data_IF_680180396867
#
_entry.id   IF_680180396867
#
_cell.length_a   1.000
_cell.length_b   1.000
_cell.length_c   1.000
_cell.angle_alpha   90.00
_cell.angle_beta   90.00
_cell.angle_gamma   90.00
#
_symmetry.space_group_name_H-M   'P 1'
#
loop_
_entity.id
_entity.type
_entity.pdbx_description
1 polymer ?
#
# COMPACT_ATOMS: atom_id res chain seq x y z
N UNK A 1 51.94 16.36 -26.82
CA UNK A 1 51.95 15.02 -28.23
C UNK A 1 51.35 13.59 -27.98
N UNK A 2 49.88 14.14 -29.33
CA UNK A 2 48.85 13.40 -29.39
C UNK A 2 49.66 11.82 -29.84
N UNK A 3 49.42 11.01 -29.22
CA UNK A 3 48.65 9.57 -30.21
C UNK A 3 48.64 8.54 -29.44
N UNK A 4 47.88 7.51 -29.48
CA UNK A 4 46.54 7.38 -30.10
C UNK A 4 45.88 6.51 -29.37
N UNK A 5 45.06 5.82 -30.06
CA UNK A 5 43.61 4.59 -29.79
C UNK A 5 44.45 3.78 -30.23
N UNK A 6 44.06 2.33 -29.71
CA UNK A 6 44.43 1.31 -30.62
C UNK A 6 43.78 0.04 -29.90
N UNK A 7 42.32 -0.15 -30.71
CA UNK A 7 41.01 -1.01 -30.32
C UNK A 7 41.03 -2.62 -30.89
N UNK A 8 41.72 -3.25 -30.18
CA UNK A 8 41.49 -5.26 -30.58
C UNK A 8 41.69 -6.10 -29.28
N UNK A 9 41.10 -6.47 -28.82
CA UNK A 9 41.25 -8.32 -28.25
C UNK A 9 40.22 -8.59 -27.46
N UNK A 10 39.76 -9.27 -26.84
CA UNK A 10 39.23 -10.12 -26.41
C UNK A 10 37.52 -10.04 -26.04
N UNK A 11 36.47 -10.24 -26.70
CA UNK A 11 36.34 -12.04 -26.78
C UNK A 11 35.13 -12.38 -26.50
N UNK A 12 33.85 -12.53 -27.11
CA UNK A 12 32.56 -12.47 -27.04
C UNK A 12 32.23 -14.32 -27.38
N UNK A 13 31.99 -14.75 -26.86
CA UNK A 13 31.09 -16.24 -26.97
C UNK A 13 29.98 -16.01 -26.77
N UNK A 14 28.99 -15.56 -27.54
CA UNK A 14 27.19 -15.89 -27.30
C UNK A 14 27.04 -17.30 -28.46
N UNK A 15 26.32 -17.92 -28.15
CA UNK A 15 25.17 -18.67 -28.94
C UNK A 15 24.43 -18.50 -29.59
N UNK A 16 24.41 -18.91 -30.83
CA UNK A 16 23.32 -18.38 -31.86
C UNK A 16 21.88 -18.84 -32.03
N UNK A 17 21.31 -18.30 -32.16
CA UNK A 17 19.53 -18.48 -31.70
C UNK A 17 19.43 -18.93 -33.04
N UNK A 18 18.74 -19.84 -33.90
CA UNK A 18 17.99 -19.93 -34.98
C UNK A 18 16.50 -19.35 -35.36
N UNK A 19 16.42 -18.82 -36.87
CA UNK A 19 15.25 -18.59 -37.10
C UNK A 19 14.18 -19.01 -37.29
N UNK A 20 12.84 -18.76 -36.38
CA UNK A 20 11.56 -19.11 -36.51
C UNK A 20 10.87 -18.86 -38.06
N UNK A 21 10.35 -20.45 -39.31
CA UNK A 21 9.74 -19.82 -40.57
C UNK A 21 8.53 -19.27 -40.37
N UNK A 22 7.94 -18.41 -40.74
CA UNK A 22 6.65 -17.67 -40.98
C UNK A 22 5.93 -18.62 -42.44
N UNK A 23 4.44 -19.20 -42.23
CA UNK A 23 3.91 -19.87 -43.23
C UNK A 23 3.06 -18.79 -43.65
N UNK A 24 2.46 -18.98 -44.75
CA UNK A 24 1.74 -17.80 -45.75
C UNK A 24 0.38 -18.65 -45.23
N UNK A 25 -0.63 -17.57 -45.53
CA UNK A 25 -2.24 -17.19 -45.49
C UNK A 25 -2.50 -18.19 -47.22
N UNK A 26 -3.50 -19.32 -46.99
CA UNK A 26 -3.97 -19.43 -48.00
C UNK A 26 -5.62 -19.52 -48.00
N UNK A 27 -6.36 -19.13 -49.31
CA UNK A 27 -7.34 -18.82 -49.48
C UNK A 27 -8.40 -20.23 -49.16
N UNK A 28 -9.43 -19.88 -48.92
CA UNK A 28 -11.15 -20.26 -49.13
C UNK A 28 -11.53 -20.57 -50.29
N UNK A 29 -11.62 -22.05 -51.05
CA UNK A 29 -13.16 -21.65 -51.79
C UNK A 29 -13.48 -23.66 -51.76
N UNK A 30 -14.47 -23.36 -52.02
CA UNK A 30 -15.69 -24.24 -51.68
C UNK A 30 -15.32 -25.95 -51.77
N UNK A 31 -16.68 -26.50 -51.62
CA UNK A 31 -17.05 -28.02 -51.82
C UNK A 31 -16.43 -29.16 -51.95
N UNK A 32 -17.25 -30.37 -51.71
CA UNK A 32 -18.51 -31.04 -51.36
C UNK A 32 -18.62 -32.03 -50.30
N UNK A 33 -19.78 -32.41 -50.11
CA UNK A 33 -20.66 -33.68 -49.39
C UNK A 33 -19.87 -34.62 -49.12
N UNK A 34 -19.79 -35.16 -47.35
CA UNK A 34 -20.22 -36.57 -47.13
C UNK A 34 -20.88 -36.46 -45.95
N UNK A 35 -22.35 -37.14 -46.05
CA UNK A 35 -23.17 -37.34 -44.97
C UNK A 35 -22.88 -38.39 -44.01
N UNK A 36 -22.51 -37.82 -42.61
CA UNK A 36 -22.50 -38.86 -41.76
C UNK A 36 -23.57 -38.37 -40.34
N UNK A 37 -24.64 -39.09 -40.28
CA UNK A 37 -25.37 -39.26 -39.11
C UNK A 37 -24.52 -38.91 -37.94
N UNK A 38 -24.88 -37.70 -36.90
CA UNK A 38 -24.42 -38.39 -35.25
C UNK A 38 -25.76 -37.25 -35.03
N UNK A 39 -26.47 -38.14 -33.85
CA UNK A 39 -27.35 -37.23 -33.24
C UNK A 39 -26.64 -36.47 -32.10
N UNK A 40 -27.48 -35.07 -32.17
CA UNK A 40 -27.00 -34.50 -31.80
C UNK A 40 -27.91 -34.62 -29.68
N UNK A 41 -27.13 -34.50 -29.04
CA UNK A 41 -27.41 -34.35 -27.38
C UNK A 41 -28.50 -33.09 -27.28
N UNK A 42 -29.35 -33.24 -26.71
CA UNK A 42 -29.90 -32.33 -26.37
C UNK A 42 -29.12 -31.16 -25.38
N UNK A 43 -29.63 -30.07 -26.57
CA UNK A 43 -28.60 -28.40 -25.18
C UNK A 43 -29.27 -28.41 -23.94
N UNK A 44 -28.82 -28.32 -23.14
CA UNK A 44 -28.92 -27.79 -21.86
C UNK A 44 -28.99 -26.67 -22.20
N UNK A 45 -30.49 -26.17 -21.76
CA UNK A 45 -30.89 -24.98 -21.93
C UNK A 45 -29.73 -24.48 -20.66
N UNK A 46 -29.28 -23.42 -20.57
CA UNK A 46 -28.46 -22.80 -19.39
C UNK A 46 -29.41 -22.01 -18.44
N UNK A 47 -29.62 -22.59 -17.16
CA UNK A 47 -30.48 -21.75 -16.65
C UNK A 47 -30.38 -20.73 -16.42
N UNK A 48 -30.77 -18.85 -16.63
CA UNK A 48 -30.86 -18.00 -16.71
C UNK A 48 -29.63 -17.72 -15.73
N UNK A 49 -29.15 -16.94 -15.66
CA UNK A 49 -27.56 -16.72 -14.63
C UNK A 49 -28.69 -15.74 -13.37
N UNK A 50 -28.67 -15.97 -12.37
CA UNK A 50 -29.10 -15.47 -11.26
C UNK A 50 -29.23 -13.83 -11.31
N UNK A 51 -30.07 -13.43 -11.73
CA UNK A 51 -30.38 -12.08 -12.04
C UNK A 51 -30.67 -11.05 -10.61
N UNK A 52 -30.01 -10.09 -10.04
CA UNK A 52 -29.72 -9.34 -8.79
C UNK A 52 -29.89 -10.44 -7.81
N UNK A 53 -28.51 -10.32 -7.44
CA UNK A 53 -27.87 -10.62 -5.95
C UNK A 53 -28.81 -9.56 -5.06
N UNK A 54 -29.78 -9.88 -4.64
CA UNK A 54 -30.06 -8.90 -3.17
C UNK A 54 -29.58 -8.48 -2.42
N UNK A 55 -28.69 -7.23 -2.85
CA UNK A 55 -27.99 -7.05 -1.27
C UNK A 55 -28.97 -6.68 -0.17
N UNK A 56 -28.32 -6.59 1.14
CA UNK A 56 -28.81 -6.55 1.99
C UNK A 56 -29.44 -5.12 2.44
N UNK A 57 -30.63 -4.47 3.19
CA UNK A 57 -30.82 -3.40 2.88
C UNK A 57 -29.95 -2.71 3.37
N UNK A 58 -28.98 -2.89 4.66
CA UNK A 58 -27.75 -2.52 5.04
C UNK A 58 -26.97 -3.47 4.99
N UNK A 59 -25.50 -3.28 4.44
CA UNK A 59 -24.68 -4.24 4.79
C UNK A 59 -24.05 -4.60 5.87
N UNK A 60 -23.92 -5.69 6.35
CA UNK A 60 -23.21 -6.08 7.32
C UNK A 60 -21.50 -5.22 7.73
N UNK A 61 -21.46 -4.93 8.98
CA UNK A 61 -20.89 -3.83 9.70
C UNK A 61 -20.86 -2.44 9.54
N UNK A 62 -21.83 -2.25 8.40
CA UNK A 62 -22.14 -0.62 8.24
C UNK A 62 -22.66 0.08 9.45
N UNK A 63 -22.24 1.10 9.54
CA UNK A 63 -22.63 2.41 10.63
C UNK A 63 -22.09 1.91 12.26
N UNK A 64 -21.66 0.56 12.31
CA UNK A 64 -20.61 0.50 13.58
C UNK A 64 -19.30 1.65 13.91
N UNK A 65 -19.56 1.64 15.17
CA UNK A 65 -19.14 3.08 15.49
C UNK A 65 -18.12 2.62 16.52
N UNK A 66 -17.54 3.75 17.29
CA UNK A 66 -16.65 3.33 18.35
C UNK A 66 -17.23 3.63 19.89
N UNK A 67 -17.28 2.94 20.53
CA UNK A 67 -17.96 2.06 21.84
C UNK A 67 -19.20 1.38 21.20
N UNK A 68 -19.80 0.72 20.02
CA UNK A 68 -20.61 0.01 20.08
C UNK A 68 -20.08 -1.56 20.55
N UNK A 69 -21.31 -2.23 20.86
CA UNK A 69 -20.80 -3.58 21.34
C UNK A 69 -21.72 -4.59 20.60
N UNK A 70 -21.59 -5.54 20.10
CA UNK A 70 -22.22 -6.88 19.11
C UNK A 70 -21.36 -7.24 18.66
N UNK A 71 -21.64 -8.99 18.34
CA UNK A 71 -21.43 -10.05 17.58
C UNK A 71 -20.89 -9.41 16.63
N UNK A 72 -20.94 -8.90 15.55
CA UNK A 72 -20.18 -7.87 14.61
C UNK A 72 -19.00 -6.88 15.10
N UNK A 73 -19.15 -6.35 15.47
CA UNK A 73 -17.70 -5.92 16.47
C UNK A 73 -16.58 -6.84 16.55
N UNK A 74 -17.14 -8.59 17.28
CA UNK A 74 -15.93 -9.44 17.46
C UNK A 74 -15.96 -10.05 15.89
N UNK A 75 -16.96 -9.88 15.10
CA UNK A 75 -16.52 -10.16 13.62
C UNK A 75 -15.59 -9.47 12.92
N UNK A 76 -15.61 -8.24 13.13
CA UNK A 76 -14.68 -7.16 12.21
C UNK A 76 -13.14 -7.08 13.16
N UNK A 77 -13.43 -7.18 14.68
CA UNK A 77 -12.27 -7.75 14.80
C UNK A 77 -11.54 -9.10 15.08
N UNK A 78 -12.09 -9.93 14.78
CA UNK A 78 -11.45 -10.91 13.97
C UNK A 78 -10.67 -10.80 12.30
N UNK A 79 -11.55 -9.76 11.73
CA UNK A 79 -10.81 -9.79 10.58
C UNK A 79 -9.32 -8.50 10.60
N UNK A 80 -10.04 -7.90 10.94
CA UNK A 80 -8.77 -6.71 10.96
C UNK A 80 -7.75 -7.75 12.52
N UNK A 81 -7.83 -8.11 12.89
CA UNK A 81 -6.88 -9.31 13.66
C UNK A 81 -5.86 -10.66 12.88
N UNK A 82 -6.65 -10.75 11.89
CA UNK A 82 -6.62 -11.80 10.74
C UNK A 82 -5.55 -10.88 9.79
N UNK A 83 -5.69 -9.68 9.31
CA UNK A 83 -4.85 -8.78 8.54
C UNK A 83 -3.97 -8.63 9.05
N UNK A 84 -3.74 -7.78 10.26
CA UNK A 84 -2.48 -7.34 10.95
C UNK A 84 -2.80 -7.84 12.53
N UNK A 85 -1.70 -8.73 12.82
CA UNK A 85 -1.64 -9.51 14.33
C UNK A 85 -0.61 -8.35 15.17
N UNK A 86 -0.08 -7.32 14.13
CA UNK A 86 0.72 -6.10 15.06
C UNK A 86 -0.20 -5.46 15.21
N UNK A 87 -1.60 -5.06 14.90
CA UNK A 87 -2.27 -4.03 15.67
C UNK A 87 -2.65 -4.25 16.93
N UNK A 88 -2.88 -5.55 17.66
CA UNK A 88 -2.93 -5.63 18.91
C UNK A 88 -4.58 -5.77 19.15
N UNK A 89 -5.49 -5.71 18.03
CA UNK A 89 -6.57 -6.28 17.90
C UNK A 89 -6.97 -7.14 18.88
N UNK A 90 -8.07 -7.08 19.71
CA UNK A 90 -8.28 -8.50 20.64
C UNK A 90 -10.14 -8.74 20.27
N UNK A 91 -10.42 -9.82 20.28
CA UNK A 91 -11.85 -10.13 20.34
C UNK A 91 -12.30 -9.89 21.71
N UNK A 92 -12.93 -8.58 21.95
CA UNK A 92 -13.39 -8.02 22.71
C UNK A 92 -14.95 -8.06 22.72
N UNK A 93 -15.68 -7.82 21.47
CA UNK A 93 -16.76 -7.15 20.72
C UNK A 93 -17.26 -6.05 20.76
N UNK A 94 -16.44 -5.55 21.69
CA UNK A 94 -16.61 -3.87 21.61
C UNK A 94 -15.58 -3.14 21.24
N UNK A 95 -15.99 -2.18 20.40
CA UNK A 95 -15.65 -1.13 19.36
C UNK A 95 -14.96 -0.49 20.33
N UNK A 96 -13.33 -0.93 20.74
CA UNK A 96 -12.66 -0.16 21.10
C UNK A 96 -11.42 0.54 20.52
N UNK A 97 -10.80 1.41 21.37
CA UNK A 97 -9.27 1.75 20.49
C UNK A 97 -8.33 1.49 19.84
N UNK A 98 -8.22 0.07 20.17
CA UNK A 98 -7.76 -1.04 19.13
C UNK A 98 -8.04 -0.94 18.05
N UNK A 99 -9.38 -1.45 17.90
CA UNK A 99 -10.26 -1.52 16.90
C UNK A 99 -10.42 -0.37 15.74
N UNK A 100 -10.37 0.69 16.38
CA UNK A 100 -10.88 2.44 16.13
C UNK A 100 -9.24 2.69 15.12
N UNK A 101 -7.79 2.31 15.81
CA UNK A 101 -6.83 2.63 15.25
C UNK A 101 -6.74 1.84 14.27
N UNK A 102 -6.71 0.62 14.21
CA UNK A 102 -6.87 -0.50 12.78
C UNK A 102 -7.47 -0.57 11.91
N UNK A 103 -9.08 0.18 12.05
CA UNK A 103 -9.87 0.67 11.22
C UNK A 103 -9.26 1.98 10.55
N UNK A 104 -8.85 2.67 11.35
CA UNK A 104 -8.05 4.21 10.86
C UNK A 104 -6.95 3.89 9.82
N UNK A 105 -6.07 3.01 9.92
CA UNK A 105 -5.20 2.20 9.35
C UNK A 105 -5.79 1.02 7.53
N UNK A 106 -6.72 0.76 8.01
CA UNK A 106 -7.33 -0.12 7.59
C UNK A 106 -8.34 0.46 5.56
N UNK A 107 -9.08 1.58 6.53
CA UNK A 107 -9.10 2.32 5.30
C UNK A 107 -8.65 3.60 4.78
N UNK A 108 -7.12 4.09 5.66
CA UNK A 108 -6.46 4.58 4.93
C UNK A 108 -5.21 3.81 3.46
N UNK A 109 -5.55 2.64 3.89
CA UNK A 109 -5.27 1.63 2.90
C UNK A 109 -5.92 1.07 1.80
N UNK A 110 -7.37 0.69 2.24
CA UNK A 110 -8.31 -0.07 1.26
C UNK A 110 -9.11 1.09 0.95
N UNK A 111 -9.05 2.61 0.97
CA UNK A 111 -10.04 3.75 0.87
C UNK A 111 -11.48 3.01 1.94
N UNK A 112 -12.12 4.36 2.31
CA UNK A 112 -13.32 4.56 2.86
C UNK A 112 -13.91 5.81 2.94
N UNK A 113 -14.52 6.53 4.27
CA UNK A 113 -14.42 7.34 4.24
C UNK A 113 -14.60 8.27 5.58
N UNK A 114 -13.62 9.05 5.94
CA UNK A 114 -13.15 10.00 6.90
C UNK A 114 -12.21 8.49 8.09
N UNK A 115 -12.08 8.89 9.20
CA UNK A 115 -11.66 8.40 10.35
C UNK A 115 -11.82 6.65 10.50
N UNK A 116 -11.39 6.08 11.36
CA UNK A 116 -11.52 4.64 12.36
C UNK A 116 -12.61 4.62 13.41
N UNK A 117 -13.29 6.32 12.89
CA UNK A 117 -14.24 6.36 14.34
C UNK A 117 -15.69 5.34 13.36
N UNK A 118 -15.51 5.40 12.53
CA UNK A 118 -17.07 4.71 12.29
C UNK A 118 -17.25 3.93 10.84
N UNK A 119 -17.81 2.71 10.74
CA UNK A 119 -17.17 1.72 9.72
C UNK A 119 -18.62 2.82 8.40
N UNK A 120 -17.94 3.05 7.31
CA UNK A 120 -19.03 3.28 5.79
C UNK A 120 -19.60 1.97 4.92
N UNK A 121 -20.19 2.32 4.26
CA UNK A 121 -20.43 1.57 3.15
C UNK A 121 -19.59 0.55 2.54
N UNK A 122 -18.47 1.37 1.85
CA UNK A 122 -17.54 0.58 1.44
C UNK A 122 -16.72 0.08 1.89
N UNK A 123 -16.23 0.95 3.38
CA UNK A 123 -15.81 -0.31 4.57
C UNK A 123 -16.35 -1.63 4.58
N UNK A 124 -17.24 -1.68 5.12
CA UNK A 124 -18.18 -2.74 5.44
C UNK A 124 -18.24 -3.57 4.35
N UNK A 125 -18.57 -3.46 3.23
CA UNK A 125 -18.11 -4.31 2.04
C UNK A 125 -17.04 -5.21 1.96
N UNK A 126 -15.50 -4.38 1.63
CA UNK A 126 -14.87 -4.86 1.83
C UNK A 126 -14.41 -6.01 3.53
N UNK A 127 -14.76 -5.42 4.39
CA UNK A 127 -14.43 -5.84 5.66
C UNK A 127 -15.39 -7.47 5.43
N UNK A 128 -16.16 -7.43 4.55
CA UNK A 128 -17.52 -8.68 4.43
C UNK A 128 -16.71 -9.54 3.52
N UNK A 129 -16.24 -9.52 2.31
CA UNK A 129 -14.95 -9.82 1.24
C UNK A 129 -13.94 -10.75 2.16
N UNK A 130 -13.77 -9.87 3.13
CA UNK A 130 -12.40 -10.38 3.50
C UNK A 130 -12.98 -11.69 4.80
N UNK A 131 -13.95 -11.34 5.58
CA UNK A 131 -14.22 -12.05 6.59
C UNK A 131 -14.84 -13.52 5.53
N UNK A 132 -15.40 -13.61 4.13
CA UNK A 132 -16.10 -14.67 3.81
C UNK A 132 -14.53 -14.92 2.97
N UNK A 133 -13.15 -14.33 3.00
CA UNK A 133 -11.92 -15.31 2.46
C UNK A 133 -11.77 -14.72 0.81
N UNK A 134 -12.77 -13.80 -0.09
CA UNK A 134 -12.64 -14.05 -1.48
C UNK A 134 -11.74 -12.74 -1.51
N UNK A 135 -11.38 -11.71 -0.91
CA UNK A 135 -10.46 -10.44 -0.63
C UNK A 135 -9.13 -10.61 0.25
N UNK A 136 -8.17 -11.05 -0.10
CA UNK A 136 -6.64 -10.85 0.25
C UNK A 136 -5.88 -10.33 -0.83
N UNK A 137 -5.11 -9.48 -0.19
CA UNK A 137 -3.74 -9.03 -0.92
C UNK A 137 -3.73 -7.93 -1.90
N UNK A 138 -5.09 -7.22 -2.34
CA UNK A 138 -5.30 -6.86 -3.42
C UNK A 138 -6.04 -5.52 -3.13
N UNK A 139 -5.54 -4.30 -2.87
CA UNK A 139 -6.20 -3.13 -2.51
C UNK A 139 -6.87 -2.50 -3.78
N UNK A 140 -8.11 -2.38 -3.70
CA UNK A 140 -8.76 -1.39 -4.84
C UNK A 140 -7.57 -0.65 -5.44
N UNK A 141 -7.68 -0.01 -6.80
CA UNK A 141 -6.95 0.99 -7.36
C UNK A 141 -5.98 2.01 -6.20
N UNK A 142 -4.62 1.71 -6.54
CA UNK A 142 -3.76 2.19 -5.13
C UNK A 142 -2.98 4.20 -6.07
N UNK A 143 -3.70 4.63 -5.11
CA UNK A 143 -3.11 5.94 -5.12
C UNK A 143 -1.41 5.56 -4.42
N UNK A 144 -0.51 6.36 -5.20
CA UNK A 144 0.54 6.23 -4.44
C UNK A 144 0.36 6.01 -2.75
N UNK A 145 -0.10 7.09 -2.61
CA UNK A 145 -0.38 7.22 -0.97
C UNK A 145 -0.60 5.86 -0.45
N UNK A 146 -1.76 5.24 -0.77
CA UNK A 146 -2.96 3.95 -0.41
C UNK A 146 -2.00 2.94 -0.23
N UNK A 147 -0.97 3.07 -1.99
CA UNK A 147 0.01 1.67 -2.04
C UNK A 147 1.57 1.72 -0.91
N UNK A 148 1.70 3.13 -0.46
CA UNK A 148 3.15 3.38 0.37
C UNK A 148 2.65 2.89 1.74
N UNK A 149 1.63 3.12 2.37
CA UNK A 149 0.98 2.45 3.69
C UNK A 149 0.34 1.58 3.63
N UNK A 150 0.44 0.60 2.51
CA UNK A 150 0.17 -0.32 2.38
C UNK A 150 1.51 -1.49 2.67
N UNK A 151 2.38 -0.89 1.82
CA UNK A 151 4.09 -1.44 2.34
C UNK A 151 4.53 -1.53 3.54
N UNK A 152 4.48 -0.45 3.83
CA UNK A 152 4.84 0.39 5.76
C UNK A 152 3.82 -0.64 6.43
N UNK A 153 2.48 -0.98 6.32
CA UNK A 153 1.41 -1.88 7.34
C UNK A 153 2.29 -3.18 7.61
N UNK A 154 2.95 -3.61 6.64
CA UNK A 154 3.65 -4.74 6.62
C UNK A 154 4.80 -5.14 7.06
N UNK A 155 5.14 -3.51 7.28
CA UNK A 155 7.02 -3.48 8.32
C UNK A 155 6.75 -3.45 9.82
N UNK A 156 5.33 -3.26 10.06
CA UNK A 156 4.64 -3.03 11.92
C UNK A 156 5.79 -4.31 12.91
N UNK A 157 5.64 -3.95 13.64
CA UNK A 157 6.89 -4.93 14.74
C UNK A 157 7.92 -4.86 13.89
N UNK A 158 8.75 -4.90 12.96
CA UNK A 158 9.71 -4.74 12.54
C UNK A 158 10.56 -4.03 13.48
N UNK A 159 12.07 -4.13 14.07
CA UNK A 159 12.85 -3.70 14.68
C UNK A 159 13.56 -2.29 13.97
N UNK A 160 13.54 -1.37 15.63
CA UNK A 160 14.14 0.07 14.86
C UNK A 160 15.80 -0.20 14.79
N UNK A 161 16.51 -0.09 13.80
CA UNK A 161 17.88 -0.04 13.92
C UNK A 161 18.29 1.57 13.16
N UNK A 162 18.73 2.33 13.55
CA UNK A 162 19.55 3.58 12.85
C UNK A 162 20.89 2.93 12.01
N UNK A 163 20.37 3.24 11.07
CA UNK A 163 21.45 2.50 9.36
C UNK A 163 20.54 1.64 8.83
N UNK A 164 19.33 0.64 9.96
CA UNK A 164 18.41 -0.52 9.09
C UNK A 164 18.71 -1.13 7.73
N UNK A 165 18.52 -2.15 7.37
CA UNK A 165 18.74 -2.94 5.78
C UNK A 165 16.79 -2.84 5.04
N UNK A 166 16.23 -2.60 6.44
CA UNK A 166 14.43 -1.82 5.55
C UNK A 166 14.06 -3.90 5.59
N UNK A 167 15.04 -5.11 5.99
CA UNK A 167 14.22 -6.22 6.26
C UNK A 167 13.95 -6.50 7.32
N UNK A 168 15.45 -6.86 8.03
CA UNK A 168 15.97 -7.35 9.96
C UNK A 168 15.05 -6.26 10.69
N UNK A 169 15.68 -5.19 10.60
CA UNK A 169 15.46 -4.06 10.87
C UNK A 169 15.49 -2.55 10.25
N UNK A 170 14.77 -1.58 10.25
CA UNK A 170 14.40 -0.44 9.80
C UNK A 170 14.86 0.53 10.87
N UNK A 171 15.15 1.73 10.10
CA UNK A 171 15.14 2.98 10.73
C UNK A 171 13.82 4.26 9.95
N UNK A 172 13.85 5.16 10.30
CA UNK A 172 12.50 6.18 9.94
C UNK A 172 12.35 6.44 8.33
N UNK A 173 13.87 6.58 7.34
CA UNK A 173 13.72 7.17 6.47
C UNK A 173 13.97 5.85 5.37
N UNK A 174 14.62 4.48 5.83
CA UNK A 174 14.60 3.67 5.15
C UNK A 174 13.30 3.16 5.38
N UNK A 175 12.55 3.15 5.93
CA UNK A 175 10.98 2.78 6.00
C UNK A 175 10.33 3.47 5.25
N UNK A 176 10.08 4.81 5.15
CA UNK A 176 9.33 5.75 4.20
C UNK A 176 9.97 5.20 2.84
N UNK A 177 11.21 5.74 2.59
CA UNK A 177 11.99 5.09 1.31
C UNK A 177 11.63 3.80 1.21
N UNK A 178 11.93 2.88 1.22
CA UNK A 178 11.06 1.75 0.66
C UNK A 178 9.48 1.49 0.77
N UNK A 179 8.93 1.83 1.21
CA UNK A 179 7.30 1.93 1.25
C UNK A 179 6.91 3.35 -0.36
N UNK A 180 7.83 4.11 -0.14
CA UNK A 180 7.54 4.73 -1.74
C UNK A 180 7.80 4.18 -2.77
N UNK A 181 8.94 3.40 -2.75
CA UNK A 181 9.63 2.62 -4.00
C UNK A 181 8.71 1.63 -4.44
N UNK A 182 8.12 1.24 -3.65
CA UNK A 182 7.62 0.20 -3.38
C UNK A 182 6.00 0.23 -4.23
N UNK A 183 5.74 1.60 -3.54
CA UNK A 183 4.61 2.22 -4.44
C UNK A 183 4.71 2.79 -5.77
N UNK A 184 5.60 2.71 -6.20
CA UNK A 184 6.21 3.14 -7.35
C UNK A 184 6.64 4.10 -7.75
N UNK A 185 6.77 4.91 -6.98
CA UNK A 185 7.31 6.64 -6.85
C UNK A 185 8.61 6.41 -7.41
N UNK A 186 9.27 6.09 -8.70
CA UNK A 186 9.88 5.94 -9.38
C UNK A 186 11.65 6.78 -9.08
N UNK A 187 11.53 8.06 -8.79
CA UNK A 187 12.29 9.20 -8.46
C UNK A 187 12.11 8.97 -6.73
N UNK A 188 12.05 8.04 -5.92
CA UNK A 188 12.00 7.33 -4.55
C UNK A 188 13.43 8.47 -4.14
N UNK A 189 13.07 9.19 -2.86
CA UNK A 189 13.97 10.29 -2.10
C UNK A 189 14.80 9.46 -1.31
N UNK A 190 16.00 9.99 -0.61
CA UNK A 190 17.27 9.38 0.29
C UNK A 190 16.82 8.94 1.13
N UNK A 191 17.50 7.57 1.51
CA UNK A 191 16.64 7.03 3.15
C UNK A 191 16.82 8.02 4.38
N UNK A 192 17.28 9.48 4.04
CA UNK A 192 17.63 10.35 5.05
C UNK A 192 16.35 11.08 5.33
N UNK A 193 15.73 11.00 6.39
CA UNK A 193 14.59 12.21 6.74
C UNK A 193 14.47 13.80 6.33
N UNK A 194 15.49 14.37 6.58
CA UNK A 194 15.98 15.52 5.70
C UNK A 194 15.88 15.98 4.30
N UNK A 195 16.89 14.84 3.58
CA UNK A 195 16.59 14.57 2.43
C UNK A 195 15.38 14.32 1.41
N UNK A 196 14.26 13.51 2.33
CA UNK A 196 12.93 13.40 1.96
C UNK A 196 12.56 14.97 2.12
N UNK A 197 12.78 15.50 2.97
CA UNK A 197 12.09 16.50 3.36
C UNK A 197 12.41 17.70 2.65
N UNK A 198 13.70 17.74 2.13
CA UNK A 198 14.28 18.53 1.02
C UNK A 198 13.46 18.41 -0.46
N UNK A 199 13.76 17.50 -0.79
CA UNK A 199 12.51 16.96 -1.77
C UNK A 199 11.27 17.20 -1.92
N UNK A 200 10.70 16.89 -0.75
CA UNK A 200 9.20 18.21 -0.66
C UNK A 200 8.85 19.33 -1.19
N UNK A 201 10.03 19.88 -0.25
CA UNK A 201 10.23 21.90 -0.02
C UNK A 201 10.67 22.17 -1.99
N UNK A 202 11.64 21.12 -2.91
CA UNK A 202 11.47 21.47 -4.18
C UNK A 202 10.68 20.58 -4.89
N UNK A 203 9.50 20.30 -4.41
CA UNK A 203 8.46 19.50 -5.40
C UNK A 203 8.95 18.20 -5.84
N UNK A 204 10.77 17.62 -5.79
CA UNK A 204 11.35 16.67 -6.10
C UNK A 204 10.83 15.63 -5.89
N UNK A 205 11.19 14.66 -6.55
CA UNK A 205 11.40 12.64 -6.12
C UNK A 205 9.49 12.25 -5.44
N UNK A 206 8.99 13.04 -6.20
CA UNK A 206 7.42 12.33 -6.29
C UNK A 206 7.06 12.86 -5.12
N UNK A 207 7.29 13.54 -4.90
CA UNK A 207 6.88 14.38 -2.97
C UNK A 207 6.23 16.09 -3.40
N UNK A 208 5.66 16.05 -2.93
CA UNK A 208 5.00 17.87 -2.97
C UNK A 208 4.84 18.39 -1.24
N UNK A 209 5.13 19.48 -1.14
CA UNK A 209 5.37 20.33 0.49
C UNK A 209 3.74 20.53 0.69
N UNK A 210 3.83 20.04 1.55
CA UNK A 210 2.39 20.83 2.22
C UNK A 210 2.40 21.04 3.84
N UNK A 211 2.29 22.12 4.27
CA UNK A 211 2.38 22.97 5.25
C UNK A 211 1.82 22.45 6.88
N UNK A 212 0.38 21.99 6.31
CA UNK A 212 -0.41 21.97 7.50
C UNK A 212 -2.02 21.18 6.68
N UNK A 213 -2.89 20.56 7.67
CA UNK A 213 -3.60 19.73 6.69
C UNK A 213 -3.14 18.54 6.26
N UNK A 214 -2.34 17.52 6.70
CA UNK A 214 -1.80 16.05 6.49
C UNK A 214 -3.51 15.31 5.88
N UNK A 215 -2.90 14.76 4.93
CA UNK A 215 -4.09 13.62 4.34
C UNK A 215 -3.64 12.64 4.54
N UNK A 216 -4.51 11.33 4.91
CA UNK A 216 -4.26 10.04 4.80
C UNK A 216 -2.96 9.68 3.83
N UNK A 217 -1.52 9.61 4.37
CA UNK A 217 -0.27 9.20 3.44
C UNK A 217 0.21 10.31 2.89
N UNK A 218 0.43 11.26 3.93
CA UNK A 218 1.37 12.04 3.75
C UNK A 218 2.50 11.55 4.53
N UNK A 219 4.25 12.04 4.35
CA UNK A 219 4.91 12.11 4.81
C UNK A 219 4.88 13.15 5.82
N UNK A 220 5.37 12.80 7.67
CA UNK A 220 5.02 14.10 8.21
C UNK A 220 6.83 14.02 8.69
N UNK A 221 7.44 15.57 8.96
CA UNK A 221 8.31 15.79 9.15
C UNK A 221 8.48 16.22 10.83
N UNK A 222 9.60 16.26 11.39
CA UNK A 222 9.91 16.69 12.57
C UNK A 222 11.09 16.67 13.12
N UNK A 223 11.53 18.13 13.64
CA UNK A 223 12.40 18.43 13.93
C UNK A 223 12.72 17.83 15.38
N UNK A 224 13.22 16.78 15.78
CA UNK A 224 13.30 16.23 17.07
C UNK A 224 14.85 16.42 17.32
N UNK A 225 15.15 17.39 18.37
CA UNK A 225 16.14 17.57 18.80
C UNK A 225 17.13 16.34 19.25
N UNK A 226 18.28 15.89 18.40
CA UNK A 226 19.75 15.29 18.43
C UNK A 226 20.67 15.70 17.93
N UNK A 227 22.02 14.93 18.30
CA UNK A 227 23.31 15.40 18.40
C UNK A 227 23.36 16.30 16.89
N UNK A 228 22.66 15.73 15.67
CA UNK A 228 22.98 15.54 14.52
C UNK A 228 22.42 16.61 14.11
N UNK A 229 21.21 17.71 15.00
CA UNK A 229 20.11 18.28 14.21
C UNK A 229 20.81 19.35 13.55
N UNK A 230 22.03 19.89 13.66
CA UNK A 230 22.82 20.78 13.65
C UNK A 230 23.52 20.61 12.07
N UNK A 231 23.61 19.41 11.73
CA UNK A 231 24.07 18.78 10.35
C UNK A 231 22.54 18.68 9.53
N UNK A 232 21.61 18.31 9.92
CA UNK A 232 20.79 17.84 9.21
C UNK A 232 19.79 19.18 8.34
N UNK A 233 19.58 19.09 6.77
CA UNK A 233 18.86 20.24 6.61
C UNK A 233 17.29 20.51 7.15
N UNK A 234 17.29 21.60 8.20
CA UNK A 234 16.56 22.52 8.24
C UNK A 234 16.26 21.94 10.16
N UNK A 235 17.31 21.41 10.32
CA UNK A 235 17.27 20.67 11.28
C UNK A 235 15.93 19.20 11.91
N UNK A 236 15.49 18.27 10.41
CA UNK A 236 14.72 17.58 10.51
C UNK A 236 15.52 16.20 10.53
N UNK A 237 15.21 15.32 11.57
CA UNK A 237 15.48 14.15 12.31
C UNK A 237 15.10 13.13 11.92
N UNK A 238 13.46 13.41 12.07
CA UNK A 238 12.53 12.27 11.96
C UNK A 238 11.79 11.71 10.98
N UNK A 239 11.13 11.28 10.53
CA UNK A 239 10.22 11.22 9.67
C UNK A 239 8.60 9.87 9.88
N UNK A 240 7.79 10.40 9.63
CA UNK A 240 6.57 9.26 9.35
C UNK A 240 5.70 8.93 8.41
N UNK A 241 4.84 8.51 8.28
CA UNK A 241 3.15 8.41 7.08
C UNK A 241 1.73 8.32 8.02
N UNK A 242 1.42 9.60 7.78
CA UNK A 242 0.36 10.23 8.66
C UNK A 242 -0.98 8.97 8.11
N UNK A 243 -1.48 8.55 8.95
CA UNK A 243 -2.88 7.68 8.54
C UNK A 243 -4.14 8.10 8.33
N UNK A 244 -4.28 9.31 9.14
CA UNK A 244 -5.71 9.99 9.63
C UNK A 244 -5.91 9.88 11.01
N UNK A 245 -6.84 10.35 11.60
CA UNK A 245 -7.01 10.61 12.77
C UNK A 245 -6.00 11.14 13.96
N UNK A 246 -5.18 11.86 13.54
CA UNK A 246 -3.90 12.17 14.10
C UNK A 246 -2.85 11.04 14.45
N UNK A 247 -3.17 10.15 13.42
CA UNK A 247 -2.01 8.96 13.87
C UNK A 247 -0.99 8.90 12.70
N UNK A 248 0.26 7.88 12.99
CA UNK A 248 1.04 7.95 12.33
C UNK A 248 2.09 6.83 12.10
N UNK A 249 2.49 6.14 10.94
CA UNK A 249 2.85 4.96 11.08
C UNK A 249 4.40 5.01 11.03
N UNK A 250 5.29 4.72 11.66
CA UNK A 250 6.63 5.06 12.04
C UNK A 250 7.86 3.96 12.69
N UNK A 251 8.85 4.01 12.18
CA UNK A 251 10.04 3.22 12.76
C UNK A 251 10.60 3.98 13.89
N UNK A 252 9.75 3.74 14.87
CA UNK A 252 10.00 4.59 16.44
C UNK A 252 11.27 4.35 17.20
N UNK A 253 12.50 4.80 17.74
CA UNK A 253 13.43 4.55 18.44
C UNK A 253 12.76 4.59 19.45
N UNK A 254 12.05 5.10 19.97
CA UNK A 254 11.80 5.08 22.25
C UNK A 254 10.68 3.89 22.14
N UNK A 255 9.57 3.47 20.87
CA UNK A 255 9.19 2.41 20.94
C UNK A 255 10.36 1.04 20.19
N UNK A 256 11.33 1.11 19.92
CA UNK A 256 12.40 -0.06 19.58
C UNK A 256 11.90 -0.70 17.88
N UNK A 257 10.40 -0.21 16.94
CA UNK A 257 10.36 -0.62 16.34
C UNK A 257 9.14 -0.06 16.28
N UNK A 258 8.64 -0.63 14.55
CA UNK A 258 7.82 -0.34 13.79
C UNK A 258 6.35 0.01 14.38
N UNK A 259 5.93 1.16 14.45
CA UNK A 259 4.83 1.15 15.61
C UNK A 259 3.64 2.08 14.43
N UNK A 260 2.43 2.52 14.50
CA UNK A 260 1.07 3.25 14.72
C UNK A 260 0.82 3.93 16.14
N UNK A 261 1.02 5.35 16.00
CA UNK A 261 1.29 5.96 17.19
C UNK A 261 0.56 7.31 16.73
N UNK A 262 0.47 8.28 17.70
CA UNK A 262 0.05 9.62 17.52
C UNK A 262 0.92 10.35 16.94
N UNK A 263 0.62 11.09 16.25
CA UNK A 263 1.66 12.43 15.77
C UNK A 263 1.71 13.35 16.59
N UNK A 264 0.76 13.73 17.78
CA UNK A 264 0.96 15.10 18.82
C UNK A 264 2.18 14.32 19.69
N UNK A 265 2.72 12.97 20.00
CA UNK A 265 3.49 12.59 20.81
C UNK A 265 4.91 13.41 20.18
N UNK A 266 5.02 13.94 19.10
CA UNK A 266 6.02 14.93 18.15
C UNK A 266 5.14 15.89 17.77
N UNK A 267 4.08 16.30 18.20
CA UNK A 267 3.60 17.49 17.89
C UNK A 267 4.26 18.86 17.31
N UNK A 268 5.08 19.22 18.40
CA UNK A 268 5.59 20.43 19.03
C UNK A 268 6.60 20.40 17.82
N UNK A 269 7.09 19.17 17.60
CA UNK A 269 8.15 19.30 16.79
C UNK A 269 8.28 19.11 14.82
N UNK A 270 6.63 18.70 14.70
CA UNK A 270 6.31 18.95 13.17
C UNK A 270 6.84 20.25 12.13
N UNK A 271 8.03 20.01 11.27
CA UNK A 271 8.55 20.70 10.44
C UNK A 271 7.30 21.06 9.28
N UNK A 272 6.69 19.86 9.36
CA UNK A 272 6.20 19.87 7.64
C UNK A 272 5.25 18.51 7.27
N UNK A 273 4.90 18.71 5.56
CA UNK A 273 4.35 17.32 5.32
C UNK A 273 4.81 17.71 3.85
N UNK A 274 5.05 16.06 3.56
CA UNK A 274 5.34 16.09 1.95
C UNK A 274 4.36 14.71 1.58
N UNK A 275 3.21 15.27 0.38
CA UNK A 275 2.73 14.61 -0.25
C UNK A 275 3.03 13.79 -0.89
N UNK A 276 3.03 12.17 -1.37
CA UNK A 276 3.52 11.41 -2.36
C UNK A 276 2.75 11.72 -3.77
N UNK A 277 3.37 12.15 -4.31
CA UNK A 277 2.36 12.33 -6.51
C UNK A 277 3.24 11.11 -6.90
N UNK A 278 1.85 10.83 -8.21
CA UNK A 278 2.34 10.15 -9.43
C UNK A 278 1.27 9.49 -9.52
N UNK A 279 1.43 8.34 -11.22
CA UNK A 279 0.16 8.24 -11.42
C UNK A 279 -0.32 6.78 -10.28
N UNK A 280 -1.81 6.35 -10.45
CA UNK A 280 -2.44 5.51 -10.02
C UNK A 280 -1.70 3.99 -10.16
N UNK A 281 -1.07 3.23 -9.75
CA UNK A 281 -0.56 2.19 -9.92
C UNK A 281 -1.43 0.81 -10.06
N UNK A 282 -1.41 0.45 -11.49
CA UNK A 282 -2.82 -0.56 -11.81
C UNK A 282 -1.96 -1.84 -11.91
N UNK A 283 -2.52 -2.46 -10.83
CA UNK A 283 -2.36 -3.98 -10.23
C UNK A 283 -1.14 -4.15 -9.75
N UNK A 284 -1.23 -4.73 -8.16
CA UNK A 284 0.13 -4.54 -7.20
C UNK A 284 -0.56 -6.67 -6.84
#
# INVERSE_FOLDING_TARGET
MRTDMDIRSLGNLAPKAAPIPVAPSQSFRSMLARTCSLATPPVEVEAPLPTKVELPEVEPFEGLKRGARSADVSRVQKVLAKWNDKLGVKDTGRYDEATQKAMTLYKAIYGGEGGGAEIDHKTAAYLRQMEDGSFWDNPPEKSPAQAMLYHASRQLGVPYRLGGDGKSSTDCGMLTSSALRQAGVDDTPSRLADLQYLAARQNQGGLSFRRQHPESGDLVFFNVPTRQSHLAYNGVTHVGMYVGDGLMLAASSSAGKVVMQPVDQLGQYVAGYGRPEGPALAGL
#
